data_IF_283272452678
#
_entry.id   IF_283272452678
#
_cell.length_a   1.000
_cell.length_b   1.000
_cell.length_c   1.000
_cell.angle_alpha   90.00
_cell.angle_beta   90.00
_cell.angle_gamma   90.00
#
_symmetry.space_group_name_H-M   'P 1'
#
loop_
_entity.id
_entity.type
_entity.pdbx_description
1 polymer ?
#
# COMPACT_ATOMS: atom_id res chain seq x y z
N UNK A 1 4.60 19.19 -4.76
CA UNK A 1 4.94 18.37 -3.83
C UNK A 1 3.39 17.29 -3.68
N UNK A 2 1.90 18.71 -4.28
CA UNK A 2 0.95 17.53 -4.46
C UNK A 2 0.85 16.73 -5.54
N UNK A 3 1.27 17.11 -6.64
CA UNK A 3 1.61 16.36 -7.84
C UNK A 3 2.44 14.89 -7.47
N UNK A 4 3.50 15.02 -6.68
CA UNK A 4 3.72 13.53 -5.71
C UNK A 4 3.03 12.75 -5.76
N UNK A 5 2.69 11.43 -6.16
CA UNK A 5 1.64 10.46 -5.30
C UNK A 5 2.52 9.48 -4.82
N UNK A 6 2.22 9.06 -3.45
CA UNK A 6 2.81 8.17 -2.70
C UNK A 6 1.69 7.11 -2.33
N UNK A 7 1.79 6.07 -2.49
CA UNK A 7 1.32 4.68 -2.18
C UNK A 7 1.83 4.18 -0.43
N UNK A 8 0.92 3.90 0.21
CA UNK A 8 1.60 3.07 1.04
C UNK A 8 0.44 1.92 1.21
N UNK A 9 0.97 0.78 1.36
CA UNK A 9 0.26 -0.26 1.79
C UNK A 9 -0.13 -0.34 2.85
N UNK A 10 -1.10 -0.90 3.53
CA UNK A 10 -1.32 -1.44 4.96
C UNK A 10 -1.59 -0.22 5.86
N UNK A 11 -2.38 0.86 5.53
CA UNK A 11 -2.55 2.25 5.95
C UNK A 11 -3.02 2.23 7.18
N UNK A 12 -4.32 1.62 7.50
CA UNK A 12 -5.20 1.72 8.00
C UNK A 12 -5.06 1.77 10.02
N UNK A 13 -3.98 1.38 10.05
CA UNK A 13 -3.61 1.40 11.28
C UNK A 13 -2.07 1.03 11.71
N UNK A 14 -1.55 1.30 12.85
CA UNK A 14 -0.44 1.54 13.31
C UNK A 14 0.95 2.05 12.42
N UNK A 15 1.78 1.27 11.90
CA UNK A 15 3.38 2.09 11.82
C UNK A 15 2.47 2.64 10.21
N UNK A 16 1.95 2.32 9.32
CA UNK A 16 1.31 2.59 8.12
C UNK A 16 0.78 3.83 8.30
N UNK A 17 -0.18 3.72 8.76
CA UNK A 17 -1.17 5.04 9.18
C UNK A 17 -0.19 6.24 10.18
N UNK A 18 1.20 6.21 10.53
CA UNK A 18 1.87 7.05 11.01
C UNK A 18 2.39 7.36 9.76
N UNK A 19 2.69 6.67 9.16
CA UNK A 19 3.47 7.03 7.85
C UNK A 19 2.43 8.06 7.15
N UNK A 20 1.38 7.65 7.10
CA UNK A 20 0.57 8.25 5.80
C UNK A 20 0.47 9.55 6.54
N UNK A 21 -0.35 10.06 7.90
CA UNK A 21 -0.35 11.09 8.38
C UNK A 21 0.95 11.66 8.56
N UNK A 22 2.16 11.03 8.78
CA UNK A 22 3.36 12.28 8.41
C UNK A 22 3.73 12.69 6.86
N UNK A 23 3.60 11.74 6.36
CA UNK A 23 3.79 12.20 4.53
C UNK A 23 2.85 13.53 3.96
N UNK A 24 1.21 13.10 4.51
CA UNK A 24 0.67 14.31 4.33
C UNK A 24 0.63 15.80 4.84
N UNK A 25 1.20 15.37 6.30
CA UNK A 25 1.56 16.70 6.37
C UNK A 25 3.08 17.35 5.54
N UNK A 26 3.31 16.80 4.77
CA UNK A 26 4.87 16.98 4.25
C UNK A 26 4.30 18.01 2.67
N UNK A 27 2.33 17.48 2.32
CA UNK A 27 2.33 18.13 1.36
C UNK A 27 2.03 17.37 -0.30
N UNK A 28 2.44 15.89 0.23
CA UNK A 28 2.17 14.92 -0.79
C UNK A 28 0.53 14.38 -0.51
N UNK A 29 0.51 14.13 -2.27
CA UNK A 29 -1.17 13.23 -2.16
C UNK A 29 -0.61 11.80 -1.86
N UNK A 30 -1.17 11.26 -0.72
CA UNK A 30 -0.96 10.14 -0.28
C UNK A 30 -2.53 9.26 -0.46
N UNK A 31 -2.03 8.09 -1.18
CA UNK A 31 -2.81 6.79 -1.63
C UNK A 31 -2.89 5.93 -0.67
N UNK A 32 -3.45 5.38 0.82
CA UNK A 32 -3.15 4.32 1.69
C UNK A 32 -3.92 3.37 1.31
N UNK A 33 -3.69 2.24 1.57
CA UNK A 33 -4.36 0.96 1.77
C UNK A 33 -4.73 0.03 2.19
N UNK A 34 -6.19 -0.22 2.68
CA UNK A 34 -6.54 -1.80 3.60
C UNK A 34 -6.79 -2.57 2.91
N UNK A 35 -7.04 -3.77 3.29
CA UNK A 35 -8.07 -5.03 2.92
C UNK A 35 -9.07 -4.42 2.75
N UNK A 36 -9.72 -4.02 3.99
CA UNK A 36 -11.43 -3.66 4.28
C UNK A 36 -11.34 -2.44 3.71
N UNK A 37 -13.16 -2.53 3.44
CA UNK A 37 -13.72 -1.25 2.96
C UNK A 37 -13.33 -0.47 4.16
N UNK A 38 -13.86 -0.43 5.45
CA UNK A 38 -13.63 -0.02 6.97
C UNK A 38 -12.39 0.57 7.01
N UNK A 39 -11.25 -0.22 6.85
CA UNK A 39 -9.84 -0.11 7.01
C UNK A 39 -9.58 1.52 5.68
N UNK A 40 -10.36 0.98 4.68
CA UNK A 40 -10.07 2.13 3.53
C UNK A 40 -11.19 3.48 3.71
N UNK A 41 -12.26 3.65 4.52
CA UNK A 41 -12.54 4.48 5.29
C UNK A 41 -12.06 5.42 6.23
N UNK A 42 -11.76 4.99 7.08
CA UNK A 42 -10.75 5.03 8.58
C UNK A 42 -9.47 6.00 7.58
N UNK A 43 -8.82 5.84 6.60
CA UNK A 43 -7.72 6.10 5.72
C UNK A 43 -8.15 7.51 4.92
N UNK A 44 -9.75 7.54 4.39
CA UNK A 44 -10.20 8.49 3.98
C UNK A 44 -10.50 9.69 4.56
N UNK A 45 -10.99 9.51 6.25
CA UNK A 45 -11.10 10.38 6.99
C UNK A 45 -10.27 11.06 7.73
N UNK A 46 -9.27 10.06 7.97
CA UNK A 46 -7.94 10.54 8.47
C UNK A 46 -7.08 11.43 7.25
N UNK A 47 -7.34 11.26 6.18
CA UNK A 47 -6.74 12.13 5.03
C UNK A 47 -7.78 13.53 4.86
N UNK A 48 -8.70 13.93 5.48
CA UNK A 48 -9.77 14.61 5.18
C UNK A 48 -9.57 16.19 4.72
N UNK A 49 -8.63 16.77 5.45
CA UNK A 49 -7.52 17.96 5.27
C UNK A 49 -6.49 17.73 4.48
N UNK A 50 -6.17 16.49 3.40
CA UNK A 50 -5.22 16.25 3.28
C UNK A 50 -5.32 15.62 1.13
N UNK A 51 -5.18 15.66 0.49
CA UNK A 51 -4.83 15.51 -0.68
C UNK A 51 -4.32 13.74 -0.53
N UNK A 52 -5.49 13.08 -1.06
CA UNK A 52 -5.50 12.08 -1.20
C UNK A 52 -6.42 10.80 -0.40
N UNK A 53 -6.74 9.84 -0.21
CA UNK A 53 -8.01 8.74 -0.08
C UNK A 53 -7.25 7.42 0.95
N UNK A 54 -8.13 6.57 0.82
CA UNK A 54 -8.21 5.08 1.33
C UNK A 54 -8.65 4.58 0.24
N UNK A 55 -8.32 3.24 -0.10
CA UNK A 55 -8.62 2.33 -0.95
C UNK A 55 -8.67 1.11 -0.51
N UNK A 56 -9.32 0.00 -1.07
CA UNK A 56 -9.54 -1.11 -0.82
C UNK A 56 -8.24 -2.13 -1.77
N UNK A 57 -7.11 -2.57 -1.42
CA UNK A 57 -6.04 -3.52 -1.91
C UNK A 57 -6.15 -4.74 -1.48
N UNK A 58 -6.09 -5.85 -2.04
CA UNK A 58 -5.40 -6.78 -1.08
C UNK A 58 -3.60 -7.30 -2.02
N UNK A 59 -3.08 -7.14 -1.02
CA UNK A 59 -1.25 -7.48 -1.59
C UNK A 59 -1.34 -9.10 -1.89
N UNK A 60 -1.94 -9.48 -1.48
CA UNK A 60 -2.01 -10.93 -2.07
C UNK A 60 -2.53 -11.62 -3.08
N UNK A 61 -3.06 -11.15 -3.90
CA UNK A 61 -4.06 -10.98 -4.93
C UNK A 61 -3.46 -9.44 -6.36
N UNK A 62 -3.13 -10.57 -7.27
CA UNK A 62 -2.39 -9.65 -8.41
C UNK A 62 -3.71 -8.50 -9.08
N UNK A 63 -4.75 -8.90 -9.36
CA UNK A 63 -5.83 -8.30 -10.29
C UNK A 63 -6.36 -7.23 -9.11
N UNK A 64 -6.24 -7.56 -7.81
CA UNK A 64 -6.21 -6.37 -7.16
C UNK A 64 -5.03 -4.88 -7.00
N UNK A 65 -4.34 -5.92 -7.09
CA UNK A 65 -3.10 -4.50 -7.42
C UNK A 65 -3.09 -4.02 -8.30
N UNK A 66 -3.20 -5.12 -9.43
CA UNK A 66 -3.15 -4.45 -10.94
C UNK A 66 -4.62 -2.86 -11.07
N UNK A 67 -5.72 -3.48 -10.60
CA UNK A 67 -7.14 -2.34 -10.84
C UNK A 67 -6.65 -1.27 -9.70
N UNK A 68 -6.06 -1.72 -8.88
CA UNK A 68 -5.77 -0.55 -7.40
C UNK A 68 -4.74 0.56 -8.12
N UNK A 69 -3.41 -0.19 -9.28
CA UNK A 69 -2.86 0.87 -9.44
C UNK A 69 -2.69 1.84 -10.56
N UNK A 70 -3.87 0.81 -11.75
CA UNK A 70 -4.36 1.65 -12.70
C UNK A 70 -5.41 2.77 -12.60
N UNK A 71 -6.22 2.90 -11.54
CA UNK A 71 -7.46 3.58 -11.26
C UNK A 71 -6.63 4.52 -10.09
N UNK A 72 -5.55 4.73 -9.55
CA UNK A 72 -4.84 5.65 -9.05
C UNK A 72 -4.11 6.26 -10.00
N UNK A 73 -3.57 5.62 -11.25
CA UNK A 73 -3.22 6.47 -12.24
C UNK A 73 -3.88 7.57 -13.16
N UNK A 74 -5.26 6.85 -13.00
CA UNK A 74 -6.31 7.36 -13.82
C UNK A 74 -6.94 8.53 -12.90
N UNK A 75 -6.97 8.57 -11.70
CA UNK A 75 -7.24 9.66 -11.00
C UNK A 75 -6.56 10.48 -10.75
N UNK A 76 -5.63 10.31 -10.28
CA UNK A 76 -4.09 11.45 -9.38
C UNK A 76 -3.14 11.50 -10.36
N UNK A 77 -2.57 10.11 -11.39
CA UNK A 77 -1.24 10.23 -12.32
C UNK A 77 -0.22 8.91 -11.46
N UNK A 78 1.03 9.35 -12.13
CA UNK A 78 1.96 8.51 -11.42
C UNK A 78 2.33 7.88 -10.25
N UNK A 79 2.77 7.00 -9.71
CA UNK A 79 2.63 6.61 -8.23
C UNK A 79 3.95 7.24 -8.13
N UNK A 80 4.64 7.80 -7.50
CA UNK A 80 6.31 8.89 -7.33
C UNK A 80 6.90 7.83 -6.44
N UNK A 81 6.43 7.82 -4.89
CA UNK A 81 6.40 6.95 -4.00
C UNK A 81 6.05 5.72 -3.68
N UNK A 82 6.54 4.51 -3.04
CA UNK A 82 6.16 3.29 -2.79
C UNK A 82 6.73 2.99 -0.98
N UNK A 83 5.83 2.88 -0.17
CA UNK A 83 5.60 2.36 0.85
C UNK A 83 5.04 0.96 1.06
N UNK A 84 6.01 -0.11 0.80
CA UNK A 84 5.82 -1.58 1.25
C UNK A 84 5.50 -1.91 2.82
N UNK A 85 4.79 -1.23 3.32
CA UNK A 85 4.13 -1.78 4.90
C UNK A 85 3.16 -2.60 5.53
N UNK A 86 2.26 -3.18 4.19
CA UNK A 86 1.22 -3.93 4.50
C UNK A 86 2.03 -5.60 5.08
N UNK A 87 1.76 -6.06 6.12
CA UNK A 87 2.20 -7.25 6.53
C UNK A 87 1.17 -7.94 7.83
N UNK A 88 1.71 -9.04 8.02
CA UNK A 88 0.62 -9.98 9.07
C UNK A 88 1.41 -10.36 9.71
N UNK A 89 1.49 -10.86 11.08
CA UNK A 89 1.86 -11.98 11.66
C UNK A 89 0.96 -13.77 11.76
N UNK A 90 1.52 -14.45 11.97
CA UNK A 90 1.18 -15.60 12.04
C UNK A 90 1.62 -16.76 12.73
N UNK A 91 2.08 -16.22 14.16
CA UNK A 91 2.84 -16.87 15.39
C UNK A 91 2.79 -18.34 15.67
N UNK A 92 3.53 -19.33 15.51
CA UNK A 92 3.23 -20.54 16.53
C UNK A 92 4.81 -21.45 16.60
N UNK A 93 4.98 -22.45 17.50
CA UNK A 93 5.95 -22.84 17.64
C UNK A 93 6.83 -23.22 16.25
N UNK A 94 7.83 -22.88 16.16
CA UNK A 94 8.19 -23.79 14.51
C UNK A 94 7.61 -25.58 14.44
N UNK A 95 7.91 -26.10 15.33
CA UNK A 95 7.54 -27.83 15.68
C UNK A 95 6.13 -27.65 15.44
N UNK A 96 5.32 -27.14 15.34
CA UNK A 96 3.64 -26.84 15.33
C UNK A 96 3.21 -26.32 14.44
N UNK A 97 4.28 -25.29 14.01
CA UNK A 97 3.95 -24.47 12.46
C UNK A 97 3.28 -25.34 10.93
N UNK A 98 2.04 -24.76 11.01
CA UNK A 98 1.75 -25.56 9.36
C UNK A 98 2.71 -24.87 8.00
N UNK A 99 2.30 -25.44 7.63
CA UNK A 99 2.87 -25.22 6.02
C UNK A 99 2.02 -23.64 5.62
N UNK A 100 0.47 -23.95 5.93
CA UNK A 100 -0.41 -22.60 5.41
C UNK A 100 0.06 -21.69 6.11
N UNK A 101 0.09 -21.73 7.56
CA UNK A 101 0.91 -20.65 8.46
C UNK A 101 1.90 -19.79 7.93
N UNK A 102 3.01 -21.02 7.57
CA UNK A 102 4.22 -20.39 6.98
C UNK A 102 3.97 -19.54 5.17
N UNK A 103 3.33 -20.17 4.78
CA UNK A 103 3.17 -19.60 3.49
C UNK A 103 2.35 -18.43 3.54
N UNK A 104 1.22 -18.11 4.46
CA UNK A 104 0.91 -16.83 4.50
C UNK A 104 1.59 -16.15 4.98
N UNK A 105 2.33 -15.71 6.07
CA UNK A 105 3.09 -14.74 6.03
C UNK A 105 4.47 -14.30 4.75
N UNK A 106 4.42 -15.64 4.21
CA UNK A 106 5.65 -15.53 3.05
C UNK A 106 5.40 -14.83 1.91
N UNK A 107 3.79 -14.98 1.78
CA UNK A 107 2.88 -14.10 0.96
C UNK A 107 2.76 -13.00 0.71
N UNK A 108 2.16 -12.34 2.49
CA UNK A 108 1.62 -11.23 2.62
C UNK A 108 3.00 -10.19 2.63
N UNK A 109 4.19 -10.61 3.33
CA UNK A 109 4.99 -10.06 3.75
C UNK A 109 6.44 -10.12 2.48
N UNK A 110 6.02 -10.88 2.01
CA UNK A 110 7.46 -11.23 1.34
C UNK A 110 7.32 -10.99 -0.33
N UNK A 111 6.41 -11.84 -0.56
CA UNK A 111 5.86 -12.01 -1.95
C UNK A 111 5.47 -11.03 -2.74
N UNK A 112 4.19 -10.12 -1.64
CA UNK A 112 3.49 -9.20 -2.09
C UNK A 112 4.77 -7.58 -1.97
N UNK A 113 6.00 -7.95 -1.68
CA UNK A 113 6.75 -6.72 -2.22
C UNK A 113 6.90 -6.40 -3.70
N UNK A 114 7.32 -7.68 -4.11
CA UNK A 114 7.51 -8.27 -5.40
C UNK A 114 6.34 -7.83 -6.89
N UNK A 115 5.15 -8.04 -6.02
CA UNK A 115 3.97 -8.02 -6.91
C UNK A 115 3.78 -6.56 -6.46
N UNK A 116 3.55 -5.67 -5.51
CA UNK A 116 3.30 -4.22 -5.82
C UNK A 116 4.68 -3.33 -5.96
N UNK A 117 5.65 -3.44 -6.09
CA UNK A 117 6.82 -3.05 -6.28
C UNK A 117 6.86 -3.04 -8.26
N UNK A 118 6.45 -4.09 -8.86
CA UNK A 118 6.50 -4.72 -10.22
C UNK A 118 5.62 -3.26 -10.75
N UNK A 119 4.33 -3.34 -9.85
CA UNK A 119 3.08 -2.75 -10.58
C UNK A 119 3.60 -1.17 -10.82
N UNK A 120 4.22 -0.84 -9.80
CA UNK A 120 4.36 0.97 -10.41
C UNK A 120 6.09 0.88 -11.01
N UNK A 121 7.30 0.03 -10.68
CA UNK A 121 8.44 0.53 -11.45
C UNK A 121 8.15 0.88 -12.66
N UNK A 122 7.67 0.18 -13.27
CA UNK A 122 7.40 0.49 -15.10
C UNK A 122 7.73 2.37 -14.96
N UNK A 123 6.70 2.41 -14.52
CA UNK A 123 6.54 4.57 -14.69
C UNK A 123 7.20 4.84 -14.05
N UNK A 124 7.59 4.27 -13.04
CA UNK A 124 8.92 5.49 -12.91
C UNK A 124 9.85 5.54 -13.20
N UNK A 125 10.47 4.46 -13.37
CA UNK A 125 11.42 4.39 -14.69
C UNK A 125 11.52 5.11 -15.91
N UNK A 126 10.10 5.34 -16.60
CA UNK A 126 10.06 6.12 -17.50
C UNK A 126 9.95 7.47 -17.33
N UNK A 127 9.48 7.71 -16.59
CA UNK A 127 9.61 9.23 -15.62
C UNK A 127 11.41 9.59 -15.00
N UNK A 128 12.01 8.38 -14.81
CA UNK A 128 13.37 8.71 -13.94
C UNK A 128 13.64 9.37 -12.89
N UNK A 129 12.14 9.13 -12.24
CA UNK A 129 12.09 9.78 -10.85
C UNK A 129 11.07 8.29 -10.30
N UNK A 130 11.48 8.30 -8.80
CA UNK A 130 10.68 7.62 -8.02
C UNK A 130 11.18 7.50 -6.73
N UNK A 131 10.72 6.73 -5.66
CA UNK A 131 11.40 6.66 -4.30
C UNK A 131 10.36 4.91 -3.76
#
# INVERSE_FOLDING_TARGET
MKDKIILITGANRGIGHNILKKIATCGYTVIGTSRSKDGADMITEALKDSNGKGIVMDVTNQESINSSVSKIKEDYGTIYGLVNNAGITNDNLLMRMSDEQWNTVIETNLTSLYRVTKSVIKDMMKERTGR
#
